data_IF_088401428606
#
_entry.id   IF_088401428606
#
_cell.length_a   1.000
_cell.length_b   1.000
_cell.length_c   1.000
_cell.angle_alpha   90.00
_cell.angle_beta   90.00
_cell.angle_gamma   90.00
#
_symmetry.space_group_name_H-M   'P 1'
#
loop_
_entity.id
_entity.type
_entity.pdbx_description
1 polymer ?
#
# COMPACT_ATOMS: atom_id res chain seq x y z
N UNK A 1 -25.22 0.77 -10.56
CA UNK A 1 -24.67 0.28 -9.45
C UNK A 1 -25.48 -0.66 -8.32
N UNK A 2 -26.58 -0.11 -8.00
CA UNK A 2 -27.82 -1.21 -7.04
C UNK A 2 -28.06 -2.27 -7.93
N UNK A 3 -27.45 -3.62 -7.27
CA UNK A 3 -27.96 -4.88 -7.62
C UNK A 3 -26.65 -5.45 -8.35
N UNK A 4 -25.42 -4.97 -8.48
CA UNK A 4 -24.24 -5.82 -8.94
C UNK A 4 -23.07 -6.08 -7.87
N UNK A 5 -23.30 -5.82 -6.39
CA UNK A 5 -22.42 -6.05 -5.43
C UNK A 5 -23.48 -6.50 -4.22
N UNK A 6 -23.62 -7.69 -3.99
CA UNK A 6 -24.36 -8.13 -2.39
C UNK A 6 -23.56 -8.62 -1.41
N UNK A 7 -24.20 -8.00 0.08
CA UNK A 7 -23.21 -7.52 1.40
C UNK A 7 -22.53 -9.18 1.19
N UNK A 8 -23.72 -10.62 0.99
CA UNK A 8 -23.83 -11.72 1.29
C UNK A 8 -23.92 -12.50 0.00
N UNK A 9 -23.43 -13.76 0.50
CA UNK A 9 -23.87 -15.03 -0.11
C UNK A 9 -23.91 -16.38 0.22
N UNK A 10 -25.48 -17.31 -0.18
CA UNK A 10 -25.09 -18.41 0.70
C UNK A 10 -24.97 -19.55 -0.59
N UNK A 11 -24.42 -20.58 -0.05
CA UNK A 11 -23.59 -21.38 -0.83
C UNK A 11 -23.95 -22.87 -0.15
N UNK A 12 -25.39 -23.59 -0.82
CA UNK A 12 -25.58 -25.03 -0.30
C UNK A 12 -24.68 -25.73 -1.06
N UNK A 13 -23.74 -26.84 0.40
CA UNK A 13 -22.83 -27.71 0.15
C UNK A 13 -23.18 -28.67 0.70
N UNK A 14 -24.27 -29.81 -0.13
CA UNK A 14 -24.22 -30.99 0.20
C UNK A 14 -26.05 -30.91 1.39
N UNK A 15 -26.15 -31.31 2.44
CA UNK A 15 -26.93 -30.84 3.14
C UNK A 15 -26.84 -29.58 4.49
N UNK A 16 -25.96 -28.72 3.87
CA UNK A 16 -25.55 -27.62 4.67
C UNK A 16 -25.99 -26.13 3.76
N UNK A 17 -26.24 -25.37 4.53
CA UNK A 17 -25.90 -23.96 4.08
C UNK A 17 -24.87 -23.35 4.71
N UNK A 18 -24.25 -22.42 3.74
CA UNK A 18 -22.97 -21.91 4.59
C UNK A 18 -23.54 -20.35 3.75
N UNK A 19 -23.41 -19.22 5.22
CA UNK A 19 -23.25 -17.95 4.91
C UNK A 19 -22.02 -17.55 4.35
N UNK A 20 -21.78 -16.23 3.49
CA UNK A 20 -20.70 -16.03 2.84
C UNK A 20 -20.59 -14.68 3.03
N UNK A 21 -19.71 -13.38 3.73
CA UNK A 21 -19.72 -12.25 4.18
C UNK A 21 -18.89 -11.59 3.28
N UNK A 22 -18.74 -10.82 2.90
CA UNK A 22 -17.75 -9.83 2.14
C UNK A 22 -17.60 -8.99 2.55
N UNK A 23 -16.33 -8.24 2.87
CA UNK A 23 -16.04 -7.01 3.76
C UNK A 23 -14.61 -6.28 3.26
N UNK A 24 -14.70 -4.61 3.22
CA UNK A 24 -13.17 -4.52 2.77
C UNK A 24 -13.27 -2.82 3.33
N UNK A 25 -11.78 -2.30 3.23
CA UNK A 25 -11.29 -1.81 4.67
C UNK A 25 -12.70 -0.72 4.75
N UNK A 26 -12.76 0.04 5.90
CA UNK A 26 -13.26 1.74 5.91
C UNK A 26 -12.68 2.73 5.53
N UNK A 27 -13.23 3.17 4.75
CA UNK A 27 -12.71 4.58 4.22
C UNK A 27 -13.98 5.31 4.41
N UNK A 28 -13.23 6.58 4.69
CA UNK A 28 -14.24 7.71 5.37
C UNK A 28 -14.01 8.75 4.13
N UNK A 29 -15.50 9.32 3.71
CA UNK A 29 -15.38 10.00 2.63
C UNK A 29 -14.26 11.75 2.99
N UNK A 30 -13.98 11.91 1.99
CA UNK A 30 -13.05 13.34 2.15
C UNK A 30 -14.39 14.18 2.92
N UNK A 31 -14.32 14.71 3.82
CA UNK A 31 -15.44 15.84 4.40
C UNK A 31 -16.34 15.57 5.58
N UNK A 32 -16.33 14.35 6.14
CA UNK A 32 -17.29 14.00 7.27
C UNK A 32 -16.45 14.33 8.60
N UNK A 33 -17.13 15.19 9.00
CA UNK A 33 -16.79 15.37 10.59
C UNK A 33 -17.79 14.66 11.58
N UNK A 34 -16.92 13.91 11.99
CA UNK A 34 -17.73 12.44 12.88
C UNK A 34 -17.15 12.65 14.51
N UNK A 35 -18.47 13.30 15.52
CA UNK A 35 -18.04 13.78 16.71
C UNK A 35 -18.48 12.45 17.79
N UNK A 36 -17.42 11.77 18.31
CA UNK A 36 -18.04 10.93 19.31
C UNK A 36 -16.80 11.03 20.21
N UNK A 37 -17.45 10.93 21.72
CA UNK A 37 -16.82 10.80 22.92
C UNK A 37 -16.25 9.72 23.16
N UNK A 38 -15.30 9.49 23.37
CA UNK A 38 -14.45 8.40 23.84
C UNK A 38 -12.89 8.34 23.68
N UNK A 39 -11.95 8.41 24.80
CA UNK A 39 -10.88 9.59 25.13
C UNK A 39 -9.60 8.36 24.76
N UNK A 40 -9.54 7.26 24.45
CA UNK A 40 -8.13 6.60 24.67
C UNK A 40 -8.60 5.10 23.43
N UNK A 41 -9.56 4.64 22.98
CA UNK A 41 -10.10 3.73 21.76
C UNK A 41 -10.25 4.36 20.46
N UNK A 42 -10.61 5.99 20.78
CA UNK A 42 -11.00 6.78 19.12
C UNK A 42 -9.58 6.80 18.11
N UNK A 43 -8.52 7.08 19.27
CA UNK A 43 -7.08 7.25 18.30
C UNK A 43 -6.98 5.98 17.28
N UNK A 44 -7.15 4.71 17.67
CA UNK A 44 -7.13 3.80 16.79
C UNK A 44 -8.14 4.10 15.80
N UNK A 45 -9.35 4.13 16.40
CA UNK A 45 -9.83 3.59 14.54
C UNK A 45 -10.04 5.19 13.62
N UNK A 46 -9.24 6.32 13.72
CA UNK A 46 -8.89 7.64 13.25
C UNK A 46 -8.15 7.36 11.81
N UNK A 47 -7.38 6.35 12.46
CA UNK A 47 -5.75 5.95 11.37
C UNK A 47 -5.67 5.54 9.90
N UNK A 48 -7.05 4.35 9.62
CA UNK A 48 -7.34 3.53 8.28
C UNK A 48 -7.89 4.74 7.52
N UNK A 49 -7.76 5.82 7.61
CA UNK A 49 -8.83 6.86 6.29
C UNK A 49 -8.10 7.22 4.94
N UNK A 50 -8.50 6.67 4.16
CA UNK A 50 -8.57 7.00 3.21
C UNK A 50 -7.40 6.23 1.68
N UNK A 51 -7.46 5.21 1.94
CA UNK A 51 -7.07 4.31 0.62
C UNK A 51 -7.12 4.97 -1.06
N UNK A 52 -8.39 5.51 -1.29
CA UNK A 52 -8.35 5.59 -2.99
C UNK A 52 -10.11 7.01 -2.61
N UNK A 53 -10.15 7.45 -3.73
CA UNK A 53 -11.29 8.32 -3.88
C UNK A 53 -12.62 7.43 -4.33
N UNK A 54 -13.39 7.62 -3.29
CA UNK A 54 -14.66 6.61 -3.28
C UNK A 54 -15.82 7.35 -3.72
N UNK A 55 -15.74 8.51 -4.21
CA UNK A 55 -16.55 8.79 -4.92
C UNK A 55 -18.30 8.98 -4.21
N UNK A 56 -19.19 8.53 -4.33
CA UNK A 56 -20.68 8.18 -3.66
C UNK A 56 -20.57 6.95 -2.74
N UNK A 57 -19.52 6.45 -2.60
CA UNK A 57 -19.08 5.47 -1.96
C UNK A 57 -19.04 5.92 -0.06
N UNK A 58 -19.81 5.11 0.73
CA UNK A 58 -19.59 5.17 2.09
C UNK A 58 -19.06 3.96 2.61
N UNK A 59 -18.34 3.89 3.06
CA UNK A 59 -17.70 2.53 3.89
C UNK A 59 -17.80 3.06 5.25
N UNK A 60 -18.31 1.39 5.89
CA UNK A 60 -18.59 1.38 7.26
C UNK A 60 -17.60 0.70 8.36
N UNK A 61 -18.07 0.87 9.18
CA UNK A 61 -17.68 -0.02 10.42
C UNK A 61 -17.81 -1.42 10.17
N UNK A 62 -16.27 -2.40 9.60
CA UNK A 62 -16.59 -3.47 9.25
C UNK A 62 -17.38 -4.73 10.36
N UNK A 63 -16.93 -4.84 11.36
CA UNK A 63 -17.86 -5.37 12.55
C UNK A 63 -19.41 -5.06 12.49
N UNK A 64 -20.07 -3.86 12.27
CA UNK A 64 -21.10 -3.35 12.23
C UNK A 64 -21.31 -3.98 11.21
N UNK A 65 -21.05 -3.75 9.53
CA UNK A 65 -21.50 -4.09 8.55
C UNK A 65 -21.77 -5.80 8.73
N UNK A 66 -20.91 -6.11 8.99
CA UNK A 66 -20.71 -8.05 9.67
C UNK A 66 -22.20 -8.63 9.75
N UNK A 67 -22.48 -7.76 11.15
CA UNK A 67 -23.28 -8.45 11.73
C UNK A 67 -24.80 -8.11 11.45
N UNK A 68 -24.65 -6.87 11.42
CA UNK A 68 -25.75 -6.59 10.26
C UNK A 68 -26.00 -7.85 8.73
N UNK A 69 -25.13 -8.35 8.31
CA UNK A 69 -25.30 -9.27 7.03
C UNK A 69 -25.59 -9.98 7.85
N UNK A 70 -25.13 -10.83 8.99
CA UNK A 70 -25.66 -12.03 9.20
C UNK A 70 -26.66 -11.98 9.57
N UNK A 71 -27.64 -11.29 10.55
CA UNK A 71 -28.82 -11.09 10.55
C UNK A 71 -29.47 -11.12 9.42
N UNK A 72 -29.12 -10.13 8.48
CA UNK A 72 -30.35 -10.53 7.05
C UNK A 72 -29.98 -11.98 6.75
N UNK A 73 -29.04 -12.82 6.13
CA UNK A 73 -28.56 -13.96 5.99
C UNK A 73 -29.06 -14.68 6.67
N UNK A 74 -29.45 -14.85 7.67
CA UNK A 74 -30.11 -15.96 8.55
C UNK A 74 -31.82 -15.47 9.04
N UNK A 75 -32.38 -14.55 8.42
CA UNK A 75 -33.70 -14.03 8.50
C UNK A 75 -33.99 -14.50 6.97
N UNK A 76 -32.99 -14.94 5.17
CA UNK A 76 -33.00 -15.39 4.00
C UNK A 76 -33.26 -17.23 4.34
N UNK A 77 -32.47 -17.48 5.54
CA UNK A 77 -32.28 -19.23 5.19
C UNK A 77 -32.04 -19.39 7.10
N UNK A 78 -33.21 -19.98 7.31
CA UNK A 78 -32.59 -20.15 9.30
C UNK A 78 -31.89 -21.40 9.43
N UNK A 79 -31.23 -21.89 8.16
CA UNK A 79 -30.22 -23.68 8.48
C UNK A 79 -29.21 -23.16 8.58
N UNK A 80 -28.95 -21.70 8.32
CA UNK A 80 -27.43 -21.20 8.18
C UNK A 80 -27.01 -20.67 9.88
N UNK A 81 -26.06 -21.66 10.02
CA UNK A 81 -24.98 -22.01 11.64
C UNK A 81 -23.85 -22.04 10.76
N UNK A 82 -23.39 -21.57 9.75
CA UNK A 82 -22.21 -21.42 9.69
C UNK A 82 -21.45 -20.50 8.46
N UNK A 83 -21.02 -19.16 9.19
CA UNK A 83 -20.68 -17.94 8.44
C UNK A 83 -19.01 -17.77 8.75
N UNK A 84 -18.95 -17.66 7.25
CA UNK A 84 -17.63 -17.34 6.17
C UNK A 84 -17.57 -15.84 5.98
N UNK A 85 -16.79 -15.36 6.55
CA UNK A 85 -16.19 -13.67 6.46
C UNK A 85 -14.96 -13.91 5.67
N UNK A 86 -15.22 -13.39 4.15
CA UNK A 86 -14.08 -12.95 3.10
C UNK A 86 -13.69 -11.54 3.12
N UNK A 87 -12.46 -11.42 3.97
CA UNK A 87 -11.97 -9.91 4.05
C UNK A 87 -10.74 -9.52 3.58
N UNK A 88 -11.30 -8.39 3.01
CA UNK A 88 -9.91 -7.20 2.62
C UNK A 88 -9.46 -6.08 3.42
N UNK A 89 -9.30 -6.44 4.60
CA UNK A 89 -8.64 -5.24 5.62
C UNK A 89 -7.74 -5.35 6.36
N UNK A 90 -7.18 -6.49 6.08
CA UNK A 90 -5.88 -6.60 7.17
C UNK A 90 -5.27 -7.42 8.23
N UNK A 91 -4.53 -8.10 8.40
CA UNK A 91 -4.47 -9.13 9.51
C UNK A 91 -4.84 -8.40 11.25
N UNK A 92 -4.55 -7.71 11.27
CA UNK A 92 -4.92 -6.96 13.00
C UNK A 92 -6.25 -6.40 12.66
N UNK A 93 -6.81 -6.26 11.93
CA UNK A 93 -8.27 -5.73 11.74
C UNK A 93 -9.15 -7.04 11.78
N UNK A 94 -8.79 -7.66 10.98
CA UNK A 94 -9.44 -9.41 11.29
C UNK A 94 -9.53 -9.51 12.39
N UNK A 95 -8.21 -9.43 13.28
CA UNK A 95 -8.25 -9.76 14.72
C UNK A 95 -9.75 -9.11 15.74
N UNK A 96 -10.11 -8.02 15.08
CA UNK A 96 -10.96 -7.11 15.72
C UNK A 96 -12.06 -7.36 15.24
N UNK A 97 -12.42 -8.16 13.92
CA UNK A 97 -13.28 -8.52 13.69
C UNK A 97 -13.65 -9.72 14.11
N UNK A 98 -12.86 -10.50 14.55
CA UNK A 98 -13.17 -11.60 15.40
C UNK A 98 -13.50 -11.65 16.83
N UNK A 99 -13.24 -10.66 17.63
CA UNK A 99 -13.39 -9.84 19.02
C UNK A 99 -14.84 -9.27 18.96
N UNK A 100 -15.58 -8.76 17.51
CA UNK A 100 -16.77 -8.34 17.92
C UNK A 100 -18.05 -9.25 17.44
N UNK A 101 -16.94 -10.10 16.28
CA UNK A 101 -18.46 -10.82 15.53
C UNK A 101 -18.33 -11.84 15.78
N UNK A 102 -17.52 -12.52 16.66
CA UNK A 102 -17.21 -13.96 17.05
C UNK A 102 -18.37 -14.48 17.40
N UNK A 103 -19.59 -13.94 18.09
CA UNK A 103 -20.69 -15.26 18.32
C UNK A 103 -21.30 -15.33 17.09
N UNK A 104 -21.05 -14.72 15.94
CA UNK A 104 -22.18 -15.36 14.52
C UNK A 104 -21.16 -15.86 14.08
N UNK A 105 -19.76 -15.44 13.69
CA UNK A 105 -18.65 -15.60 12.74
C UNK A 105 -17.99 -16.54 12.86
N UNK A 106 -17.55 -18.07 11.78
CA UNK A 106 -17.08 -18.86 12.73
C UNK A 106 -15.25 -18.68 11.52
N UNK A 107 -15.39 -18.18 10.69
CA UNK A 107 -14.10 -18.01 9.50
C UNK A 107 -14.11 -16.80 9.65
N UNK A 108 -12.88 -15.99 9.26
CA UNK A 108 -12.30 -15.27 8.41
C UNK A 108 -10.98 -15.13 7.43
N UNK A 109 -11.25 -15.55 6.17
CA UNK A 109 -10.50 -15.32 4.92
C UNK A 109 -9.99 -13.80 4.40
N UNK A 110 -8.95 -13.71 5.32
CA UNK A 110 -8.24 -12.24 5.27
C UNK A 110 -7.58 -12.12 4.11
N UNK A 111 -7.28 -10.57 3.36
CA UNK A 111 -6.42 -10.31 3.29
C UNK A 111 -5.68 -8.85 3.31
N UNK A 112 -5.03 -7.75 2.56
CA UNK A 112 -4.61 -6.35 2.51
C UNK A 112 -3.25 -6.45 3.00
N UNK A 113 -3.02 -6.98 4.31
CA UNK A 113 -1.79 -7.01 4.70
C UNK A 113 -0.80 -8.02 4.37
N UNK A 114 -1.15 -8.53 3.38
CA UNK A 114 0.04 -9.31 2.80
C UNK A 114 0.36 -10.53 3.68
N UNK A 115 0.06 -10.89 4.83
CA UNK A 115 0.58 -11.45 6.24
C UNK A 115 0.53 -12.80 6.14
N UNK A 116 1.64 -13.66 5.94
CA UNK A 116 1.89 -15.06 6.44
C UNK A 116 1.61 -15.94 7.14
N UNK A 117 0.73 -16.72 7.39
CA UNK A 117 0.68 -17.47 8.65
C UNK A 117 0.84 -19.31 8.38
N UNK A 118 2.05 -19.55 9.23
CA UNK A 118 2.06 -20.99 8.81
C UNK A 118 2.38 -21.37 10.52
N UNK A 119 1.88 -23.01 10.69
CA UNK A 119 2.06 -23.65 11.82
C UNK A 119 3.24 -24.64 11.57
N UNK A 120 4.54 -24.59 12.51
CA UNK A 120 5.21 -25.86 12.02
C UNK A 120 6.49 -24.69 11.24
N UNK A 121 7.55 -25.49 10.44
CA UNK A 121 8.25 -25.19 9.60
C UNK A 121 7.68 -24.55 8.07
N UNK A 122 7.98 -23.35 7.75
CA UNK A 122 6.91 -23.12 6.81
C UNK A 122 8.06 -23.75 5.44
N UNK A 123 7.53 -23.75 4.36
CA UNK A 123 7.87 -23.63 3.12
C UNK A 123 7.76 -22.24 2.52
N UNK A 124 9.14 -22.40 1.61
CA UNK A 124 9.22 -21.14 0.72
C UNK A 124 10.15 -20.18 1.61
N UNK A 125 10.16 -19.04 1.18
CA UNK A 125 11.38 -18.01 1.33
C UNK A 125 10.53 -17.06 2.30
N UNK A 126 9.37 -17.29 2.64
CA UNK A 126 9.05 -16.56 3.76
C UNK A 126 8.59 -16.80 5.06
N UNK A 127 8.79 -16.00 6.05
CA UNK A 127 8.71 -16.47 7.34
C UNK A 127 7.20 -16.19 8.23
N UNK A 128 6.65 -16.78 8.57
CA UNK A 128 5.64 -16.73 9.20
C UNK A 128 5.39 -15.91 10.37
N UNK A 129 4.36 -14.62 10.23
CA UNK A 129 3.63 -13.82 11.21
C UNK A 129 3.21 -14.15 12.43
N UNK A 130 2.24 -15.49 12.41
CA UNK A 130 1.73 -16.03 13.89
C UNK A 130 1.48 -17.39 12.59
N UNK A 131 0.72 -18.12 13.60
CA UNK A 131 0.09 -19.84 13.56
C UNK A 131 -1.03 -19.86 12.28
N UNK A 132 -0.83 -20.93 11.17
CA UNK A 132 -1.93 -21.06 10.31
C UNK A 132 -2.90 -21.96 10.88
N UNK A 133 -4.23 -22.05 11.07
CA UNK A 133 -5.15 -20.53 11.11
C UNK A 133 -4.46 -20.17 12.50
N UNK A 134 -4.23 -18.69 12.57
CA UNK A 134 -5.13 -17.80 13.76
C UNK A 134 -6.38 -18.03 14.58
N UNK A 135 -5.97 -18.50 15.92
CA UNK A 135 -7.82 -18.92 16.29
C UNK A 135 -7.82 -17.63 17.41
N UNK A 136 -8.87 -17.06 17.60
CA UNK A 136 -9.56 -16.12 18.15
C UNK A 136 -10.46 -16.74 19.37
N UNK A 137 -10.32 -17.41 20.22
CA UNK A 137 -11.21 -17.37 21.08
C UNK A 137 -12.19 -15.95 21.80
N UNK A 138 -13.70 -16.24 21.33
CA UNK A 138 -14.57 -15.10 21.89
C UNK A 138 -15.06 -15.61 22.94
N UNK A 139 -15.78 -14.78 23.53
CA UNK A 139 -16.44 -14.79 24.71
C UNK A 139 -17.45 -15.49 24.67
N UNK A 140 -18.37 -15.60 23.61
CA UNK A 140 -19.36 -16.68 23.84
C UNK A 140 -19.17 -17.94 23.77
N UNK A 141 -17.86 -18.00 24.26
CA UNK A 141 -17.11 -19.43 23.67
C UNK A 141 -16.86 -20.07 22.30
N UNK A 142 -17.51 -19.59 21.19
CA UNK A 142 -16.96 -19.80 19.96
C UNK A 142 -15.38 -19.63 19.40
N UNK A 143 -14.85 -20.37 18.31
CA UNK A 143 -13.72 -20.47 17.83
C UNK A 143 -13.41 -19.76 16.90
N UNK A 144 -13.24 -18.36 16.56
CA UNK A 144 -12.77 -17.94 15.18
C UNK A 144 -11.67 -18.09 14.48
N UNK A 145 -11.48 -18.53 13.45
CA UNK A 145 -10.38 -19.28 12.88
C UNK A 145 -10.24 -18.11 11.36
N UNK A 146 -8.81 -17.85 11.79
CA UNK A 146 -8.36 -16.42 11.02
C UNK A 146 -7.37 -17.11 9.67
N UNK A 147 -7.29 -16.75 8.63
CA UNK A 147 -6.11 -17.28 7.79
C UNK A 147 -6.02 -16.22 6.59
N UNK A 148 -4.79 -16.23 6.70
CA UNK A 148 -4.33 -15.47 5.09
C UNK A 148 -3.21 -16.13 4.49
N UNK A 149 -2.91 -16.03 3.01
CA UNK A 149 -2.05 -16.84 2.40
C UNK A 149 -0.79 -15.56 1.73
N UNK A 150 -0.28 -14.85 2.11
CA UNK A 150 0.54 -14.01 1.96
C UNK A 150 0.13 -13.20 0.43
N UNK A 151 0.80 -13.35 -0.39
CA UNK A 151 0.33 -12.53 -1.60
C UNK A 151 0.96 -13.24 -2.92
N UNK A 152 0.77 -12.64 -3.99
CA UNK A 152 1.18 -12.51 -5.61
C UNK A 152 0.41 -14.09 -5.50
N UNK A 153 0.09 -14.90 -5.23
CA UNK A 153 -0.22 -16.25 -5.60
C UNK A 153 0.89 -17.34 -4.93
N UNK A 154 2.27 -16.87 -4.62
CA UNK A 154 3.17 -17.50 -4.14
C UNK A 154 2.76 -18.70 -3.09
N UNK A 155 1.66 -18.60 -2.35
CA UNK A 155 1.07 -19.42 -1.69
C UNK A 155 -0.65 -19.78 -2.42
N UNK A 156 -1.19 -20.88 -1.87
CA UNK A 156 -2.50 -21.44 -1.72
C UNK A 156 -2.87 -21.52 -0.39
N UNK A 157 -3.83 -21.18 0.03
CA UNK A 157 -4.73 -21.73 1.30
C UNK A 157 -5.40 -22.12 1.65
N UNK A 158 -4.79 -23.15 2.31
CA UNK A 158 -5.56 -24.35 2.54
C UNK A 158 -5.96 -24.52 3.76
N UNK A 159 -7.03 -24.71 4.21
CA UNK A 159 -8.11 -24.96 5.53
C UNK A 159 -9.18 -25.98 5.48
N UNK A 160 -9.12 -27.00 6.05
CA UNK A 160 -10.36 -28.11 6.39
C UNK A 160 -10.48 -27.75 7.59
N UNK A 161 -12.20 -27.32 8.15
CA UNK A 161 -12.67 -27.31 9.03
C UNK A 161 -13.75 -28.10 9.37
N UNK A 162 -14.01 -28.94 10.23
CA UNK A 162 -14.75 -29.52 10.84
C UNK A 162 -16.03 -29.22 11.89
N UNK A 163 -16.98 -29.06 10.98
CA UNK A 163 -18.03 -28.33 12.16
C UNK A 163 -18.94 -29.29 12.94
N UNK A 164 -19.39 -29.17 14.61
CA UNK A 164 -20.41 -29.83 14.69
C UNK A 164 -22.18 -29.82 13.95
N UNK A 165 -22.75 -30.58 14.57
CA UNK A 165 -24.21 -29.75 14.29
C UNK A 165 -24.93 -28.77 14.21
N UNK A 166 -23.91 -28.21 15.82
CA UNK A 166 -24.80 -26.83 15.82
C UNK A 166 -23.98 -25.81 15.39
N UNK A 167 -23.53 -26.19 14.00
CA UNK A 167 -22.28 -25.23 13.29
C UNK A 167 -21.23 -24.69 14.11
N UNK A 168 -20.96 -25.02 15.17
CA UNK A 168 -19.18 -24.83 15.94
C UNK A 168 -18.30 -25.55 15.11
N UNK A 169 -17.63 -24.77 14.96
CA UNK A 169 -16.07 -25.47 14.96
C UNK A 169 -15.12 -25.98 15.99
N UNK A 170 -15.49 -27.95 15.50
CA UNK A 170 -15.11 -29.17 16.52
C UNK A 170 -13.04 -29.10 16.01
N UNK A 171 -12.83 -29.38 14.87
CA UNK A 171 -11.57 -29.50 14.36
C UNK A 171 -11.29 -28.52 13.42
N UNK A 172 -10.00 -28.62 13.13
CA UNK A 172 -9.22 -27.86 11.63
C UNK A 172 -7.60 -28.22 11.59
N UNK A 173 -7.54 -28.33 9.99
CA UNK A 173 -6.48 -28.54 9.79
C UNK A 173 -5.83 -28.07 8.40
N UNK A 174 -5.00 -27.81 8.11
CA UNK A 174 -4.02 -27.82 6.79
C UNK A 174 -3.42 -26.39 6.98
N UNK A 175 -2.65 -26.10 6.19
CA UNK A 175 -1.55 -24.53 5.75
C UNK A 175 -1.50 -24.47 4.36
N UNK A 176 -1.07 -23.28 3.98
CA UNK A 176 -0.54 -22.70 3.01
C UNK A 176 0.47 -23.39 2.17
N UNK A 177 -0.03 -23.81 0.57
CA UNK A 177 0.94 -24.62 0.49
C UNK A 177 1.54 -23.79 -0.76
N UNK A 178 2.70 -23.83 -1.01
CA UNK A 178 3.78 -23.27 -1.72
C UNK A 178 4.12 -23.67 -3.18
N UNK A 179 4.16 -22.40 -4.18
CA UNK A 179 3.55 -22.95 -5.04
C UNK A 179 4.84 -22.91 -5.98
N UNK A 180 5.91 -23.64 -5.67
CA UNK A 180 7.07 -23.30 -6.64
C UNK A 180 7.30 -24.50 -8.04
N UNK A 181 8.25 -24.39 -8.02
CA UNK A 181 8.50 -25.30 -9.77
C UNK A 181 7.94 -26.62 -9.63
N UNK A 182 7.84 -27.17 -8.76
CA UNK A 182 7.19 -28.68 -8.48
C UNK A 182 5.77 -28.60 -9.18
N UNK A 183 5.02 -27.71 -8.41
CA UNK A 183 3.76 -27.76 -8.75
C UNK A 183 3.53 -27.46 -10.16
N UNK A 184 2.76 -28.99 -11.09
CA UNK A 184 2.80 -28.68 -12.20
C UNK A 184 1.78 -27.69 -12.45
N UNK A 185 1.97 -26.81 -13.49
CA UNK A 185 1.06 -25.94 -13.92
C UNK A 185 0.10 -26.88 -15.03
N UNK A 186 -1.08 -26.07 -15.22
CA UNK A 186 -2.13 -26.76 -15.85
C UNK A 186 -2.09 -26.09 -17.46
N UNK A 187 -2.32 -27.34 -18.44
CA UNK A 187 -2.18 -27.03 -19.61
C UNK A 187 -3.04 -26.35 -20.24
N UNK A 188 -4.78 -26.16 -19.94
CA UNK A 188 -5.46 -25.84 -20.33
C UNK A 188 -5.42 -24.87 -19.98
N UNK A 189 -4.97 -24.03 -18.71
CA UNK A 189 -4.76 -22.60 -18.21
C UNK A 189 -3.74 -21.86 -19.15
N UNK A 190 -2.80 -22.61 -19.20
CA UNK A 190 -1.15 -22.24 -20.14
C UNK A 190 -1.83 -21.78 -21.42
N UNK A 191 -2.47 -22.61 -22.21
CA UNK A 191 -3.09 -22.57 -23.34
C UNK A 191 -3.82 -21.65 -23.47
N UNK A 192 -4.64 -21.43 -22.51
CA UNK A 192 -5.39 -20.04 -22.71
C UNK A 192 -4.95 -18.53 -21.98
N UNK A 193 -3.69 -18.99 -21.99
CA UNK A 193 -2.48 -17.25 -21.23
C UNK A 193 -2.17 -17.32 -22.49
N UNK A 194 -2.01 -18.08 -24.24
CA UNK A 194 -0.71 -18.03 -24.97
C UNK A 194 -1.32 -16.75 -25.74
N UNK A 195 -2.52 -16.16 -26.02
CA UNK A 195 -3.00 -15.18 -27.18
C UNK A 195 -2.63 -13.79 -26.19
N UNK A 196 -2.96 -13.69 -24.63
CA UNK A 196 -2.53 -12.66 -23.83
C UNK A 196 -1.04 -12.35 -23.84
N UNK A 197 -0.36 -13.36 -23.52
CA UNK A 197 1.44 -13.79 -23.37
C UNK A 197 1.82 -12.67 -24.64
N UNK A 198 1.39 -13.37 -25.57
CA UNK A 198 1.83 -13.17 -27.39
C UNK A 198 1.54 -11.42 -27.37
N UNK A 199 0.97 -10.61 -27.05
CA UNK A 199 0.76 -8.91 -26.77
C UNK A 199 0.92 -8.92 -25.65
N UNK A 200 1.84 -8.96 -25.08
CA UNK A 200 2.93 -8.38 -23.65
C UNK A 200 4.28 -9.07 -23.85
N UNK A 201 4.24 -10.20 -24.83
CA UNK A 201 5.71 -10.36 -24.70
C UNK A 201 6.72 -9.72 -25.72
N UNK A 202 6.26 -8.85 -26.73
CA UNK A 202 7.12 -7.84 -27.39
C UNK A 202 7.50 -6.54 -26.77
N UNK A 203 6.51 -6.51 -25.65
CA UNK A 203 6.72 -4.78 -25.01
C UNK A 203 7.36 -5.27 -23.65
N UNK A 204 7.01 -6.42 -23.17
CA UNK A 204 7.77 -6.71 -22.03
C UNK A 204 8.76 -7.07 -21.95
N UNK A 205 9.91 -7.63 -23.06
CA UNK A 205 10.96 -7.73 -23.11
C UNK A 205 11.66 -6.77 -23.71
N UNK A 206 10.98 -5.75 -23.76
CA UNK A 206 12.04 -4.78 -24.15
C UNK A 206 13.24 -3.98 -23.20
N UNK A 207 14.12 -3.72 -23.64
CA UNK A 207 15.53 -2.93 -22.88
C UNK A 207 14.95 -1.98 -22.62
N UNK A 208 14.82 -0.75 -21.74
CA UNK A 208 14.88 0.36 -21.87
C UNK A 208 15.66 0.86 -20.74
N UNK A 209 16.84 0.52 -20.24
CA UNK A 209 18.01 0.98 -19.75
C UNK A 209 18.58 0.22 -18.70
N UNK A 210 19.73 0.68 -17.98
CA UNK A 210 20.26 -0.63 -16.99
C UNK A 210 20.83 0.15 -15.72
N UNK A 211 21.15 -0.60 -14.84
CA UNK A 211 21.45 -0.10 -13.78
C UNK A 211 22.60 -0.98 -12.72
N UNK A 212 23.68 -0.17 -12.38
CA UNK A 212 25.03 -0.65 -12.07
C UNK A 212 24.51 -1.44 -10.63
N UNK A 213 23.80 -1.16 -9.98
CA UNK A 213 23.27 -1.79 -8.51
C UNK A 213 22.26 -2.14 -8.37
N UNK A 214 21.85 -3.05 -7.66
CA UNK A 214 20.74 -3.38 -6.74
C UNK A 214 19.24 -2.16 -6.83
N UNK A 215 18.30 -1.73 -7.02
CA UNK A 215 17.49 -1.02 -6.41
C UNK A 215 16.17 -2.11 -5.45
N UNK A 216 16.72 -2.15 -4.10
CA UNK A 216 15.64 -2.65 -3.71
C UNK A 216 14.90 -2.03 -2.81
N UNK A 217 13.45 -2.44 -2.60
CA UNK A 217 12.60 -1.92 -2.43
C UNK A 217 12.26 -2.23 -0.58
N UNK A 218 12.27 -2.82 0.14
CA UNK A 218 12.76 -3.02 1.77
C UNK A 218 13.10 -2.10 2.10
N UNK A 219 13.94 -1.90 2.30
CA UNK A 219 14.82 -0.50 2.79
C UNK A 219 13.83 1.15 2.62
N UNK A 220 12.94 1.01 0.97
CA UNK A 220 12.73 2.14 0.98
C UNK A 220 11.17 2.72 2.07
N UNK A 221 10.76 1.77 2.82
CA UNK A 221 9.61 1.64 3.81
C UNK A 221 10.47 2.16 5.30
N UNK A 222 11.88 1.82 5.44
CA UNK A 222 12.64 2.07 6.61
C UNK A 222 12.85 3.21 6.46
N UNK A 223 14.04 3.66 5.56
CA UNK A 223 14.81 5.30 5.40
C UNK A 223 14.87 5.36 4.31
N UNK A 224 16.33 6.23 3.76
CA UNK A 224 16.41 6.11 2.42
C UNK A 224 16.80 5.12 1.54
N UNK A 225 16.12 4.94 0.06
CA UNK A 225 16.02 3.83 -0.62
C UNK A 225 16.46 4.26 -1.90
N UNK A 226 17.52 3.30 -2.59
CA UNK A 226 17.97 3.45 -3.92
C UNK A 226 16.83 3.91 -5.10
N UNK A 227 16.21 2.95 -4.90
CA UNK A 227 14.79 2.93 -5.97
C UNK A 227 14.20 4.10 -5.70
N UNK A 228 13.76 4.90 -4.65
CA UNK A 228 12.90 6.26 -4.50
C UNK A 228 13.39 7.32 -4.78
N UNK A 229 15.16 7.32 -4.28
CA UNK A 229 16.02 8.42 -5.31
C UNK A 229 15.98 8.21 -7.06
N UNK A 230 16.06 7.10 -7.33
CA UNK A 230 15.69 6.56 -8.42
C UNK A 230 14.46 7.64 -8.84
N UNK A 231 13.40 6.93 -8.18
CA UNK A 231 12.06 7.46 -9.00
C UNK A 231 11.67 8.93 -8.34
N UNK A 232 12.20 9.57 -7.89
CA UNK A 232 12.64 10.90 -7.43
C UNK A 232 13.12 11.80 -8.03
N UNK A 233 14.47 11.45 -8.94
CA UNK A 233 15.18 12.09 -9.27
C UNK A 233 14.51 12.22 -11.06
N UNK A 234 13.92 10.92 -11.74
CA UNK A 234 13.14 10.43 -12.74
C UNK A 234 12.18 11.68 -12.95
N UNK A 235 11.52 11.99 -11.67
CA UNK A 235 10.27 12.70 -11.44
C UNK A 235 10.70 14.10 -11.93
N UNK A 236 11.70 14.95 -10.87
CA UNK A 236 12.56 16.17 -11.38
C UNK A 236 13.17 16.06 -12.63
N UNK A 237 13.66 15.26 -13.18
CA UNK A 237 14.12 15.39 -14.72
C UNK A 237 12.73 15.60 -15.40
N UNK A 238 11.87 15.38 -15.47
CA UNK A 238 10.58 15.26 -16.46
C UNK A 238 10.39 17.08 -16.32
N UNK A 239 10.80 17.76 -15.26
CA UNK A 239 10.48 19.47 -15.21
C UNK A 239 11.52 20.21 -15.32
N UNK A 240 12.77 19.48 -15.95
CA UNK A 240 14.35 20.27 -16.20
C UNK A 240 14.98 19.86 -15.24
N UNK A 241 16.63 19.52 -15.88
CA UNK A 241 17.92 19.32 -15.52
C UNK A 241 18.58 20.44 -15.23
N UNK A 242 19.98 19.63 -14.77
CA UNK A 242 20.94 21.28 -14.93
C UNK A 242 21.58 21.32 -16.26
N UNK A 243 20.95 20.78 -17.06
CA UNK A 243 21.54 21.34 -19.07
C UNK A 243 20.81 22.44 -19.35
N UNK A 244 19.23 22.78 -18.37
CA UNK A 244 19.01 24.11 -18.83
C UNK A 244 19.88 25.19 -17.63
N UNK A 245 21.08 24.78 -16.88
CA UNK A 245 21.53 26.05 -16.86
C UNK A 245 22.37 26.19 -17.85
N UNK A 246 22.02 27.45 -18.74
CA UNK A 246 22.73 28.31 -19.49
C UNK A 246 23.86 29.51 -19.20
N UNK A 247 23.47 29.89 -17.68
CA UNK A 247 24.32 30.56 -17.02
C UNK A 247 24.27 30.66 -15.72
N UNK A 248 24.90 31.57 -14.91
CA UNK A 248 25.15 31.43 -13.28
C UNK A 248 23.80 31.86 -13.18
N UNK A 249 23.08 32.63 -13.93
CA UNK A 249 21.45 33.34 -13.38
C UNK A 249 20.18 32.55 -14.54
N UNK A 250 19.16 31.97 -13.90
CA UNK A 250 18.17 30.89 -14.37
C UNK A 250 17.67 30.30 -13.46
N UNK A 251 17.15 28.98 -13.29
CA UNK A 251 16.80 27.87 -13.10
C UNK A 251 16.50 26.72 -13.85
N UNK A 252 17.29 25.31 -13.56
CA UNK A 252 17.53 24.56 -14.05
C UNK A 252 16.42 23.70 -14.01
N UNK A 253 15.45 23.50 -13.33
CA UNK A 253 14.34 22.94 -13.08
C UNK A 253 13.29 24.04 -12.80
N UNK A 254 11.75 23.75 -13.01
CA UNK A 254 10.30 24.10 -12.75
C UNK A 254 10.01 23.90 -11.34
N UNK A 255 10.48 22.81 -11.25
CA UNK A 255 10.04 21.52 -9.85
C UNK A 255 11.19 21.28 -8.91
N UNK A 256 11.96 21.81 -7.99
CA UNK A 256 12.79 20.83 -7.41
C UNK A 256 13.20 20.37 -6.43
N UNK A 257 11.90 19.71 -5.97
CA UNK A 257 11.56 18.72 -5.01
C UNK A 257 10.24 17.69 -5.33
N UNK A 258 10.65 16.63 -5.27
CA UNK A 258 9.91 15.36 -5.46
C UNK A 258 9.56 14.37 -4.53
N UNK A 259 8.19 13.86 -4.22
CA UNK A 259 7.94 13.32 -3.10
C UNK A 259 7.26 12.10 -3.66
N UNK A 260 7.61 10.50 -3.18
CA UNK A 260 6.76 9.47 -3.50
C UNK A 260 6.59 8.59 -2.01
N UNK A 261 5.55 8.12 -2.20
CA UNK A 261 5.65 7.04 -0.48
C UNK A 261 6.12 5.55 -1.05
N UNK A 262 6.29 4.76 -0.23
CA UNK A 262 7.24 3.21 -0.67
C UNK A 262 6.07 2.31 -0.92
N UNK A 263 4.52 2.96 -0.79
CA UNK A 263 3.67 1.91 -1.39
C UNK A 263 3.69 1.87 -2.71
N UNK A 264 3.88 3.15 -3.00
CA UNK A 264 3.97 3.38 -4.69
C UNK A 264 5.08 2.43 -5.42
N UNK A 265 5.86 2.50 -4.56
CA UNK A 265 7.60 1.21 -5.21
C UNK A 265 7.02 -0.42 -4.94
N UNK A 266 6.68 -0.87 -5.89
CA UNK A 266 6.13 -2.58 -6.07
C UNK A 266 7.08 -3.87 -6.02
N UNK A 267 7.49 -3.32 -6.52
CA UNK A 267 9.02 -4.46 -6.68
C UNK A 267 10.64 -4.07 -6.71
N UNK A 268 11.46 -4.84 -6.33
CA UNK A 268 12.87 -4.49 -6.45
C UNK A 268 13.28 -4.42 -7.69
N UNK A 269 14.37 -3.70 -8.21
CA UNK A 269 14.39 -3.98 -9.79
C UNK A 269 16.56 -4.53 -9.25
N UNK A 270 16.28 -5.58 -10.23
CA UNK A 270 18.39 -5.91 -10.08
C UNK A 270 19.07 -5.11 -10.61
N UNK A 271 20.52 -5.21 -10.57
CA UNK A 271 21.38 -4.95 -11.18
C UNK A 271 21.05 -5.48 -12.50
N UNK A 272 22.04 -4.61 -13.81
CA UNK A 272 21.75 -5.02 -15.45
C UNK A 272 20.90 -4.44 -15.96
N UNK A 273 20.47 -5.41 -17.12
CA UNK A 273 19.21 -5.11 -17.88
C UNK A 273 17.90 -4.86 -17.18
N UNK A 274 17.29 -3.71 -17.12
CA UNK A 274 16.13 -3.44 -17.35
C UNK A 274 15.03 -3.21 -18.27
N UNK A 275 14.32 -4.14 -18.09
CA UNK A 275 13.13 -4.27 -19.46
C UNK A 275 11.66 -3.26 -18.60
N UNK A 276 10.73 -3.02 -20.03
CA UNK A 276 10.06 -2.06 -19.42
C UNK A 276 8.88 -3.02 -18.26
N UNK A 277 9.16 -4.43 -18.17
CA UNK A 277 8.33 -5.14 -17.37
C UNK A 277 8.53 -5.13 -15.94
N UNK A 278 9.91 -4.81 -15.71
CA UNK A 278 10.46 -4.55 -14.77
C UNK A 278 10.22 -3.15 -14.08
N UNK A 279 10.06 -1.86 -14.68
CA UNK A 279 9.63 -0.88 -14.61
C UNK A 279 8.22 -0.53 -14.11
N UNK A 280 7.37 -1.43 -15.19
CA UNK A 280 5.42 -1.17 -14.93
C UNK A 280 4.98 -1.74 -13.85
N UNK A 281 6.26 -3.08 -13.77
CA UNK A 281 5.60 -3.87 -12.44
C UNK A 281 6.33 -3.30 -10.91
N UNK A 282 7.00 -2.50 -11.21
CA UNK A 282 8.08 -1.28 -10.22
C UNK A 282 6.56 -0.17 -10.06
N UNK A 283 5.70 0.42 -11.03
CA UNK A 283 5.26 1.36 -10.63
C UNK A 283 3.90 1.48 -11.78
N UNK A 284 3.44 0.12 -11.05
CA UNK A 284 1.82 0.05 -12.12
C UNK A 284 0.60 1.15 -12.11
N UNK A 285 0.71 2.45 -11.18
CA UNK A 285 -0.20 2.97 -10.91
C UNK A 285 -0.39 3.89 -12.12
N UNK A 286 0.04 4.24 -12.75
CA UNK A 286 0.02 5.20 -14.21
C UNK A 286 -0.17 6.29 -13.52
N UNK A 287 0.17 6.45 -12.45
CA UNK A 287 -0.62 7.89 -11.46
C UNK A 287 0.36 9.16 -12.76
N UNK A 288 -0.42 10.16 -12.76
CA UNK A 288 -0.25 11.27 -12.96
C UNK A 288 0.84 12.28 -12.19
N UNK A 289 2.22 12.78 -12.65
CA UNK A 289 3.14 13.22 -11.59
C UNK A 289 2.74 14.91 -11.92
N UNK A 290 2.13 15.35 -10.68
CA UNK A 290 1.32 16.72 -10.35
C UNK A 290 2.55 17.69 -9.64
N UNK A 291 2.74 18.81 -10.30
CA UNK A 291 3.54 19.73 -9.54
C UNK A 291 2.44 20.95 -9.47
N UNK A 292 2.81 20.99 -8.13
CA UNK A 292 2.14 21.87 -6.70
C UNK A 292 2.70 22.93 -6.29
N UNK A 293 2.32 24.07 -5.70
CA UNK A 293 2.85 25.06 -4.67
C UNK A 293 2.03 24.53 -3.29
N UNK A 294 2.95 24.42 -2.29
CA UNK A 294 2.06 23.95 -0.96
C UNK A 294 2.98 24.65 0.37
N UNK A 295 2.15 25.61 1.06
CA UNK A 295 3.00 26.33 1.91
C UNK A 295 4.00 24.96 3.31
N UNK A 296 5.45 25.71 3.67
CA UNK A 296 6.23 24.89 4.07
C UNK A 296 5.37 23.81 5.52
N UNK A 297 4.79 25.07 5.73
CA UNK A 297 3.80 23.93 7.49
C UNK A 297 3.54 22.92 6.82
N UNK A 298 2.90 22.60 5.67
CA UNK A 298 2.10 21.22 4.99
C UNK A 298 2.73 20.72 5.01
N UNK A 299 3.91 21.47 3.85
CA UNK A 299 5.43 19.65 3.90
C UNK A 299 5.96 19.19 4.57
N UNK A 300 5.89 19.63 6.12
CA UNK A 300 6.84 19.57 7.48
C UNK A 300 5.89 18.79 7.74
N UNK A 301 4.46 19.16 7.64
CA UNK A 301 3.45 18.03 8.46
C UNK A 301 3.45 16.80 7.54
N UNK A 302 3.30 16.58 6.39
CA UNK A 302 3.39 15.62 5.28
C UNK A 302 4.61 14.99 5.57
N UNK A 303 5.86 15.20 6.01
CA UNK A 303 7.47 14.65 6.28
C UNK A 303 7.44 14.26 7.90
N UNK A 304 6.65 14.71 8.44
CA UNK A 304 5.91 14.45 9.80
C UNK A 304 4.91 12.92 9.97
N UNK A 305 4.00 12.93 9.04
CA UNK A 305 3.18 12.44 9.02
C UNK A 305 3.79 10.99 8.39
N UNK A 306 5.05 10.89 7.32
CA UNK A 306 5.60 9.94 6.57
C UNK A 306 5.93 9.14 8.07
N UNK A 307 6.66 9.32 8.97
CA UNK A 307 7.35 8.80 9.54
C UNK A 307 6.25 8.23 11.17
N UNK A 308 5.17 8.74 11.16
CA UNK A 308 4.65 8.53 12.30
C UNK A 308 4.00 6.98 12.01
N UNK A 309 4.74 6.29 11.92
CA UNK A 309 4.08 5.15 12.21
C UNK A 309 3.67 3.86 13.74
N UNK A 310 2.66 3.74 13.72
CA UNK A 310 2.29 2.95 14.71
C UNK A 310 2.54 1.25 14.25
N UNK A 311 2.11 0.61 13.17
CA UNK A 311 2.22 -0.50 12.69
C UNK A 311 2.78 -0.80 11.63
N UNK A 312 3.49 -2.11 11.14
CA UNK A 312 4.42 -2.56 9.94
C UNK A 312 3.62 -1.76 8.63
N UNK A 313 2.17 -2.33 8.68
CA UNK A 313 1.82 -1.98 7.26
C UNK A 313 2.03 -0.48 7.04
N UNK A 314 1.85 0.75 7.84
CA UNK A 314 1.77 2.24 7.59
C UNK A 314 3.10 2.47 7.18
N UNK A 315 4.35 2.03 7.37
CA UNK A 315 5.36 1.74 6.86
C UNK A 315 5.45 2.44 5.31
N UNK A 316 4.02 1.68 4.59
CA UNK A 316 4.09 1.98 3.31
C UNK A 316 3.58 3.92 3.05
N UNK A 317 3.69 4.55 4.20
CA UNK A 317 3.35 5.74 3.78
C UNK A 317 4.91 6.60 4.26
N UNK A 318 5.86 5.92 4.24
CA UNK A 318 7.24 6.58 4.52
C UNK A 318 7.69 6.98 2.78
N UNK A 319 8.02 8.77 2.50
CA UNK A 319 8.25 9.55 1.64
C UNK A 319 9.98 9.18 1.27
N UNK A 320 10.28 8.56 0.14
CA UNK A 320 11.50 8.85 -1.10
C UNK A 320 10.94 10.41 -1.25
N UNK A 321 12.09 10.95 -1.04
CA UNK A 321 12.74 12.20 -1.89
C UNK A 321 13.39 12.64 -2.47
N UNK A 322 13.48 13.52 -3.28
CA UNK A 322 14.40 14.64 -4.20
C UNK A 322 13.91 16.15 -3.93
N UNK A 323 15.41 16.78 -3.72
CA UNK A 323 15.55 17.99 -3.44
C UNK A 323 15.19 18.19 -1.83
N UNK A 324 15.24 17.53 -0.96
CA UNK A 324 15.04 17.52 0.48
C UNK A 324 16.22 17.25 0.79
N UNK A 325 16.76 17.53 2.45
CA UNK A 325 17.82 17.29 3.14
C UNK A 325 16.87 16.91 4.76
N UNK A 326 16.37 15.28 4.84
CA UNK A 326 15.38 15.65 6.33
C UNK A 326 16.39 14.71 7.25
N UNK A 327 16.32 15.53 8.68
CA UNK A 327 16.83 15.01 9.67
C UNK A 327 15.66 14.28 10.33
N UNK A 328 15.11 12.58 10.93
CA UNK A 328 14.69 12.57 11.34
C UNK A 328 14.98 12.29 13.12
N UNK A 329 14.45 12.37 14.10
CA UNK A 329 15.23 11.89 15.58
C UNK A 329 13.65 10.59 15.80
N UNK A 330 14.03 9.19 15.95
CA UNK A 330 13.00 8.66 16.33
C UNK A 330 12.31 8.69 17.56
N UNK A 331 13.10 9.01 18.87
CA UNK A 331 13.09 9.11 19.81
C UNK A 331 12.33 10.45 20.58
N UNK A 332 11.87 11.13 19.45
CA UNK A 332 10.68 12.05 19.67
C UNK A 332 9.54 11.85 19.55
N UNK A 333 8.29 12.91 19.99
CA UNK A 333 6.94 12.05 20.28
C UNK A 333 6.39 12.34 18.76
N UNK A 334 5.35 11.38 18.59
CA UNK A 334 4.90 11.31 16.99
C UNK A 334 4.60 12.46 16.48
N UNK A 335 5.06 13.25 15.05
CA UNK A 335 4.22 14.47 15.05
C UNK A 335 5.52 15.47 15.09
N UNK A 336 6.35 15.17 15.61
CA UNK A 336 7.31 15.72 16.05
C UNK A 336 9.13 15.49 16.28
N UNK A 337 8.84 14.55 14.79
CA UNK A 337 10.12 13.95 15.06
C UNK A 337 11.08 14.12 13.40
N UNK A 338 11.09 15.36 12.77
CA UNK A 338 11.72 16.23 12.00
C UNK A 338 12.29 17.43 12.84
N UNK A 339 14.04 17.12 12.68
CA UNK A 339 14.63 17.98 13.75
C UNK A 339 15.63 18.77 12.72
N UNK A 340 15.59 18.37 11.54
CA UNK A 340 16.37 19.34 10.53
C UNK A 340 16.06 19.00 9.22
N UNK A 341 16.03 20.35 8.55
CA UNK A 341 15.04 19.88 7.34
C UNK A 341 16.21 21.14 6.01
N UNK A 342 16.83 21.05 5.14
CA UNK A 342 16.99 21.57 3.63
C UNK A 342 16.83 21.43 2.58
N UNK A 343 16.25 22.27 1.95
CA UNK A 343 15.63 22.74 0.59
C UNK A 343 16.47 22.93 -0.70
N UNK A 344 16.58 21.90 -1.64
CA UNK A 344 16.91 22.64 -2.74
C UNK A 344 16.39 23.02 -3.89
N UNK A 345 16.82 24.47 -4.01
CA UNK A 345 16.41 25.67 -4.91
C UNK A 345 16.73 24.73 -6.05
N UNK A 346 15.54 25.60 -7.07
CA UNK A 346 15.68 25.57 -8.80
C UNK A 346 16.91 26.43 -9.47
N UNK A 347 17.52 27.63 -8.34
CA UNK A 347 18.37 28.30 -9.30
C UNK A 347 19.72 27.82 -9.42
N UNK A 348 20.37 28.20 -10.58
CA UNK A 348 21.54 28.02 -10.68
C UNK A 348 23.00 28.84 -9.81
N UNK A 349 23.96 28.09 -9.81
CA UNK A 349 24.66 27.25 -10.12
C UNK A 349 23.67 25.50 -9.37
N UNK A 350 23.33 24.67 -9.74
CA UNK A 350 22.79 23.51 -9.49
C UNK A 350 23.82 22.27 -8.81
N UNK A 351 23.71 21.86 -7.30
CA UNK A 351 22.58 22.21 -6.84
C UNK A 351 22.97 23.13 -5.67
N UNK A 352 22.05 23.63 -5.10
CA UNK A 352 22.10 24.70 -3.95
C UNK A 352 20.96 24.65 -3.03
N UNK A 353 21.39 24.09 -1.61
CA UNK A 353 20.31 24.19 -0.39
C UNK A 353 20.30 25.37 0.22
N UNK A 354 19.26 25.51 0.61
CA UNK A 354 18.66 26.47 1.74
C UNK A 354 18.09 26.04 2.74
N UNK A 355 18.06 26.86 3.80
CA UNK A 355 17.41 26.10 5.34
C UNK A 355 15.88 26.63 5.34
N UNK A 356 14.96 25.46 5.60
CA UNK A 356 13.91 24.97 4.93
C UNK A 356 13.04 26.28 6.18
N UNK A 357 12.19 27.23 5.52
CA UNK A 357 11.20 28.29 6.62
C UNK A 357 9.69 27.41 6.18
N UNK A 358 8.94 27.27 6.97
CA UNK A 358 7.59 27.04 7.40
C UNK A 358 6.51 27.63 6.30
N UNK A 359 7.01 29.35 6.73
CA UNK A 359 6.22 30.41 6.18
C UNK A 359 6.64 30.74 4.58
N UNK A 360 7.11 29.70 3.90
CA UNK A 360 7.58 29.91 2.19
C UNK A 360 6.82 29.32 1.84
N UNK A 361 6.66 29.13 0.50
CA UNK A 361 5.64 28.41 -0.16
C UNK A 361 6.36 27.82 -1.05
N UNK A 362 6.52 26.44 -1.14
CA UNK A 362 7.35 25.52 -2.21
C UNK A 362 6.69 24.82 -3.23
N UNK A 363 7.53 24.53 -4.49
CA UNK A 363 7.13 24.21 -5.34
C UNK A 363 7.58 22.35 -5.23
N UNK A 364 6.81 21.65 -5.42
CA UNK A 364 6.49 20.09 -5.54
C UNK A 364 6.02 19.11 -6.51
N UNK A 365 6.31 18.45 -6.43
CA UNK A 365 5.92 17.39 -7.58
C UNK A 365 5.46 16.00 -6.51
N UNK A 366 4.70 15.31 -7.03
CA UNK A 366 4.17 14.16 -6.61
C UNK A 366 3.43 13.32 -7.42
N UNK A 367 3.35 11.78 -7.11
CA UNK A 367 2.43 10.97 -7.88
C UNK A 367 0.38 11.39 -7.33
N UNK A 368 -0.26 11.80 -8.91
CA UNK A 368 -1.39 12.22 -8.44
C UNK A 368 -2.34 11.28 -7.12
N UNK A 369 -1.67 9.96 -6.55
CA UNK A 369 -2.33 9.39 -5.81
C UNK A 369 -1.94 10.04 -4.38
N UNK A 370 -0.66 10.63 -4.14
CA UNK A 370 -0.03 11.72 -2.76
C UNK A 370 -1.00 12.60 -3.23
N UNK A 371 -0.73 13.59 -4.23
CA UNK A 371 -1.48 14.55 -3.94
C UNK A 371 -2.94 15.06 -4.12
N UNK A 372 -3.61 13.79 -4.32
CA UNK A 372 -4.87 13.68 -4.33
C UNK A 372 -5.30 13.40 -2.34
N UNK A 373 -4.40 12.94 -1.65
CA UNK A 373 -4.30 12.88 -0.09
C UNK A 373 -4.36 11.06 0.20
N UNK A 374 -4.47 10.47 -0.95
CA UNK A 374 -3.83 8.73 -0.76
C UNK A 374 -2.90 8.57 0.40
N UNK A 375 -3.05 7.59 1.01
CA UNK A 375 -2.50 7.17 2.03
C UNK A 375 -2.50 7.75 3.49
N UNK A 376 -3.52 8.75 3.59
CA UNK A 376 -3.73 9.51 4.10
C UNK A 376 -3.22 10.97 4.21
N UNK A 377 -2.27 11.45 3.07
CA UNK A 377 -1.41 12.23 3.23
C UNK A 377 -2.50 13.88 2.65
N UNK A 378 -3.59 13.59 3.71
CA UNK A 378 -4.50 14.92 3.32
C UNK A 378 -4.09 16.29 3.30
N UNK A 379 -3.01 16.39 4.32
CA UNK A 379 -2.57 17.67 4.54
C UNK A 379 -1.60 18.21 2.59
N UNK A 380 -1.20 17.37 2.02
CA UNK A 380 -0.86 17.51 0.91
C UNK A 380 -1.76 18.11 -0.53
N UNK A 381 -3.18 18.06 -0.62
CA UNK A 381 -3.82 18.66 -1.21
C UNK A 381 -4.75 20.08 -0.27
N UNK A 382 -4.06 20.15 1.02
CA UNK A 382 -4.91 20.98 2.10
C UNK A 382 -4.12 21.75 1.96
N UNK A 383 -4.51 23.38 0.88
CA UNK A 383 -4.34 24.48 0.31
C UNK A 383 -2.99 24.61 -0.76
N UNK A 384 -3.05 23.39 -1.66
CA UNK A 384 -2.26 23.26 -2.60
C UNK A 384 -2.39 24.37 -3.53
N UNK A 385 -1.78 25.16 -4.40
CA UNK A 385 -2.58 26.05 -5.86
C UNK A 385 -1.53 25.60 -6.83
N UNK A 386 -1.91 26.04 -8.06
CA UNK A 386 -1.29 25.68 -9.09
C UNK A 386 -0.77 24.74 -9.48
N UNK A 387 -1.69 23.46 -9.41
CA UNK A 387 -1.51 22.24 -9.62
C UNK A 387 -1.34 22.48 -11.74
N UNK A 388 -0.09 21.30 -11.48
CA UNK A 388 0.42 21.33 -13.25
C UNK A 388 0.52 19.37 -13.23
N UNK A 389 -0.04 19.21 -14.28
CA UNK A 389 -0.08 17.65 -14.49
C UNK A 389 0.96 17.60 -15.49
N UNK A 390 1.99 16.92 -15.39
CA UNK A 390 3.35 16.99 -16.19
C UNK A 390 3.40 15.77 -17.33
N UNK A 391 3.47 14.73 -16.86
CA UNK A 391 3.08 13.35 -17.60
C UNK A 391 2.64 12.16 -16.67
N UNK A 392 2.47 10.43 -17.02
CA UNK A 392 2.45 9.87 -15.77
C UNK A 392 3.89 9.22 -15.75
N UNK A 393 4.05 9.16 -14.38
CA UNK A 393 4.81 8.07 -13.47
C UNK A 393 6.04 7.17 -14.31
N UNK A 394 5.17 6.07 -15.34
CA UNK A 394 5.80 5.37 -16.09
C UNK A 394 6.48 6.36 -17.26
N UNK A 395 6.21 6.96 -17.62
CA UNK A 395 6.85 7.61 -18.94
C UNK A 395 8.07 8.27 -18.76
N UNK A 396 7.85 9.21 -17.04
CA UNK A 396 8.67 9.92 -16.57
C UNK A 396 10.32 8.61 -16.39
N UNK A 397 10.04 7.41 -15.58
CA UNK A 397 10.88 6.60 -15.61
C UNK A 397 11.38 6.21 -16.89
N UNK A 398 10.98 5.76 -18.03
CA UNK A 398 11.37 5.59 -19.02
C UNK A 398 11.98 6.73 -19.71
N UNK A 399 11.67 7.77 -19.66
CA UNK A 399 12.43 8.97 -20.32
C UNK A 399 13.61 9.21 -19.77
N UNK A 400 13.62 9.04 -18.11
CA UNK A 400 15.02 8.98 -17.67
C UNK A 400 15.87 8.04 -18.25
N UNK A 401 15.59 6.80 -17.88
CA UNK A 401 16.11 5.70 -18.48
C UNK A 401 17.04 5.68 -19.65
N UNK A 402 15.74 6.28 -20.72
CA UNK A 402 16.05 6.19 -22.04
C UNK A 402 17.76 7.49 -22.28
N UNK A 403 17.57 8.63 -21.55
CA UNK A 403 18.62 9.46 -21.21
C UNK A 403 19.76 8.94 -20.90
N UNK A 404 19.47 8.40 -19.88
CA UNK A 404 20.71 8.08 -18.84
C UNK A 404 21.56 7.08 -19.05
N UNK A 405 21.00 6.06 -20.42
CA UNK A 405 21.13 4.62 -20.54
C UNK A 405 21.74 3.40 -19.76
N UNK A 406 22.70 4.12 -18.70
CA UNK A 406 22.74 2.98 -17.39
C UNK A 406 23.17 3.90 -15.99
N UNK A 407 22.05 3.84 -15.19
CA UNK A 407 22.01 4.64 -14.03
C UNK A 407 22.60 3.93 -12.97
N UNK A 408 23.22 4.34 -11.90
CA UNK A 408 23.48 4.27 -10.90
C UNK A 408 23.26 5.08 -9.29
N UNK A 409 21.82 4.74 -9.25
CA UNK A 409 21.33 5.91 -7.93
C UNK A 409 22.57 5.52 -7.03
N UNK A 410 22.23 6.86 -5.44
CA UNK A 410 23.33 6.57 -4.74
C UNK A 410 22.35 6.54 -3.23
N UNK A 411 22.62 6.70 -2.44
CA UNK A 411 22.46 6.74 -0.62
C UNK A 411 23.20 8.59 -0.80
N UNK A 412 22.65 9.47 -1.15
CA UNK A 412 23.02 10.78 -1.47
C UNK A 412 22.81 11.94 0.62
N UNK A 413 22.20 10.69 1.39
CA UNK A 413 21.82 11.23 2.79
C UNK A 413 20.77 12.21 2.49
N UNK A 414 19.88 12.08 1.69
CA UNK A 414 18.66 12.91 1.88
C UNK A 414 17.68 12.58 3.04
N UNK A 415 17.77 11.29 3.28
CA UNK A 415 16.87 11.38 4.59
C UNK A 415 18.10 10.35 5.64
N UNK A 416 18.07 10.96 6.80
CA UNK A 416 18.85 10.74 7.93
C UNK A 416 17.60 10.25 8.96
N UNK A 417 18.01 9.03 9.90
CA UNK A 417 17.54 8.71 10.95
C UNK A 417 18.26 8.68 12.26
N UNK A 418 18.17 9.69 13.05
CA UNK A 418 18.91 9.46 14.32
C UNK A 418 17.95 9.27 15.78
N UNK A 419 18.77 8.69 16.97
CA UNK A 419 18.03 8.02 17.96
C UNK A 419 18.21 9.00 19.34
#
# INVERSE_FOLDING_TARGET
>A
MQNKIKPFTIIKKKNRSIGIIGVILEGVPVGASVHLNYHAIVTFYLHFQNLTSTGKLTFRNESEAIMEAARELKEEDLEINIIIVVSHVGFEVDKIIAEHTGSEVDIIVGGHSHTFLYTGIPPGPKEPEDNYPYVYKHSSGNKVLIVQAACHAKYVGNLTVFFDKAGKVAKYEGAPIYMDSEVSKDEDVVKAMEPWKKLFDEKSKLVVGKTKVDLLREPCRLGECRLGNFFTDAVIEAFGDKNNCTSDKGNWTTTPIALVNAGALRISLDKGDLHYADVVTMSPFTNMIIAYDIPGAQLKKALEFSVATQNIDERRRFLQVSGLKVTYNSSREMNNRVVDLEIRTNACPYPQYEKFDEKKIYRIASPSFLQGGGDGFHMLPEKATNLHNQLIDLDALLNYLKKHEEIEPKLENRIKIVH
#
